data_IF_797373747113
#
_entry.id   IF_797373747113
#
_cell.length_a   1.000
_cell.length_b   1.000
_cell.length_c   1.000
_cell.angle_alpha   90.00
_cell.angle_beta   90.00
_cell.angle_gamma   90.00
#
_symmetry.space_group_name_H-M   'P 1'
#
loop_
_entity.id
_entity.type
_entity.pdbx_description
1 polymer ?
#
# COMPACT_ATOMS: atom_id res chain seq x y z
N UNK A 1 -16.47 9.83 -18.47
CA UNK A 1 -15.83 8.16 -19.20
C UNK A 1 -15.74 7.23 -17.87
N UNK A 2 -16.30 6.26 -18.55
CA UNK A 2 -16.65 5.01 -17.38
C UNK A 2 -16.45 3.93 -18.28
N UNK A 3 -14.89 2.77 -17.15
CA UNK A 3 -14.19 1.79 -17.81
C UNK A 3 -14.83 0.37 -16.86
N UNK A 4 -14.78 -0.60 -17.31
CA UNK A 4 -15.15 -1.82 -16.78
C UNK A 4 -13.62 -2.93 -17.27
N UNK A 5 -13.74 -3.38 -16.23
CA UNK A 5 -12.03 -4.30 -16.15
C UNK A 5 -12.32 -5.81 -15.33
N UNK A 6 -12.45 -6.92 -16.55
CA UNK A 6 -12.71 -7.97 -15.89
C UNK A 6 -11.27 -8.96 -16.09
N UNK A 7 -10.87 -9.81 -15.54
CA UNK A 7 -9.99 -10.57 -14.66
C UNK A 7 -10.69 -11.58 -13.71
N UNK A 8 -9.21 -12.36 -13.67
CA UNK A 8 -9.00 -13.29 -12.22
C UNK A 8 -8.75 -12.47 -10.90
N UNK A 9 -9.13 -12.86 -9.66
CA UNK A 9 -8.22 -12.19 -8.48
C UNK A 9 -7.56 -13.07 -8.30
N UNK A 10 -6.04 -12.52 -7.68
CA UNK A 10 -5.21 -12.94 -7.08
C UNK A 10 -4.86 -12.85 -5.96
N UNK A 11 -5.11 -13.76 -4.29
CA UNK A 11 -4.75 -12.88 -3.12
C UNK A 11 -3.43 -13.11 -3.00
N UNK A 12 -2.75 -11.94 -2.74
CA UNK A 12 -1.25 -12.25 -1.80
C UNK A 12 -1.36 -11.93 -0.40
N UNK A 13 -0.79 -12.77 0.07
CA UNK A 13 -0.47 -13.51 1.39
C UNK A 13 1.09 -12.63 1.82
N UNK A 14 1.84 -12.14 0.74
CA UNK A 14 2.91 -12.05 1.24
C UNK A 14 3.24 -10.34 1.16
N UNK A 15 3.44 -10.40 2.97
CA UNK A 15 3.43 -8.72 3.77
C UNK A 15 4.51 -7.79 2.87
N UNK A 16 5.65 -8.69 2.34
CA UNK A 16 6.41 -7.77 1.20
C UNK A 16 5.71 -7.24 0.29
N UNK A 17 5.02 -7.83 -0.82
CA UNK A 17 4.07 -7.33 -1.55
C UNK A 17 3.18 -6.56 -1.24
N UNK A 18 2.80 -6.83 -0.09
CA UNK A 18 1.62 -5.61 0.55
C UNK A 18 2.40 -4.35 1.02
N UNK A 19 3.99 -4.58 1.34
CA UNK A 19 4.29 -3.17 1.71
C UNK A 19 4.92 -2.39 0.80
N UNK A 20 5.04 -3.29 -0.57
CA UNK A 20 5.43 -2.56 -1.39
C UNK A 20 4.21 -1.70 -2.17
N UNK A 21 3.03 -2.08 -2.51
CA UNK A 21 1.79 -1.87 -3.33
C UNK A 21 1.25 -0.09 -2.02
N UNK A 22 1.52 -0.82 -0.27
CA UNK A 22 1.07 0.24 0.52
C UNK A 22 2.33 1.97 -0.11
N UNK A 23 3.59 1.06 -0.14
CA UNK A 23 4.71 1.75 -0.49
C UNK A 23 4.07 3.25 -1.24
N UNK A 24 4.02 2.52 -2.33
CA UNK A 24 3.68 3.15 -3.53
C UNK A 24 2.41 4.03 -3.76
N UNK A 25 1.28 3.31 -2.99
CA UNK A 25 -0.17 4.60 -2.85
C UNK A 25 0.44 5.62 -2.08
N UNK A 26 1.31 5.27 -1.06
CA UNK A 26 1.52 6.44 -0.08
C UNK A 26 2.16 7.68 -0.96
N UNK A 27 3.24 7.04 -1.57
CA UNK A 27 3.71 7.89 -2.44
C UNK A 27 3.32 8.75 -3.42
N UNK A 28 2.29 7.93 -4.52
CA UNK A 28 1.44 8.61 -5.10
C UNK A 28 0.10 9.62 -4.18
N UNK A 29 0.29 9.36 -2.97
CA UNK A 29 -1.05 10.49 -2.42
C UNK A 29 -0.59 11.47 -2.03
N UNK A 30 0.41 11.39 -1.58
CA UNK A 30 1.25 12.08 -0.94
C UNK A 30 2.42 13.04 -0.96
N UNK A 31 2.99 12.73 -2.71
CA UNK A 31 3.74 13.54 -2.81
C UNK A 31 3.50 15.35 -3.27
N UNK A 32 2.45 15.15 -3.60
CA UNK A 32 1.86 16.88 -3.73
C UNK A 32 2.03 17.47 -2.71
N UNK A 33 2.12 17.03 -1.68
CA UNK A 33 1.48 17.63 0.13
C UNK A 33 2.44 18.13 0.64
N UNK A 34 3.06 19.65 0.91
CA UNK A 34 3.80 20.20 1.40
C UNK A 34 4.89 19.52 2.45
N UNK A 35 4.57 18.54 3.22
CA UNK A 35 5.43 17.96 4.38
C UNK A 35 4.55 16.64 3.89
N UNK A 36 5.34 16.08 2.66
CA UNK A 36 5.26 14.34 1.98
C UNK A 36 5.21 13.38 3.14
N UNK A 37 4.43 12.35 3.94
CA UNK A 37 4.32 11.60 4.78
C UNK A 37 4.98 10.44 4.22
N UNK A 38 5.44 9.94 4.49
CA UNK A 38 6.26 8.48 4.25
C UNK A 38 5.97 7.24 4.78
N UNK A 39 6.18 5.87 4.96
CA UNK A 39 5.76 5.14 5.33
C UNK A 39 7.22 4.87 6.81
N UNK A 40 8.07 5.05 5.99
CA UNK A 40 9.42 5.36 6.25
C UNK A 40 9.53 6.23 7.89
N UNK A 41 8.46 6.98 8.14
CA UNK A 41 8.27 8.24 9.14
C UNK A 41 7.56 7.19 10.40
N UNK A 42 6.98 6.36 9.94
CA UNK A 42 6.32 5.19 11.25
C UNK A 42 7.37 4.52 11.58
N UNK A 43 7.43 4.18 13.08
CA UNK A 43 8.44 3.03 13.48
C UNK A 43 8.44 1.89 12.77
N UNK A 44 9.66 0.95 12.80
CA UNK A 44 9.37 0.07 11.41
C UNK A 44 8.17 -1.19 11.85
N UNK A 45 8.12 -1.58 13.10
CA UNK A 45 7.65 -2.13 14.10
C UNK A 45 6.14 -2.25 13.70
N UNK A 46 5.57 -0.95 13.77
CA UNK A 46 4.59 -0.47 13.64
C UNK A 46 3.80 -0.58 12.33
N UNK A 47 4.63 0.06 10.71
CA UNK A 47 4.33 -0.24 9.69
C UNK A 47 3.97 -1.68 9.85
N UNK A 48 5.01 -3.10 10.07
CA UNK A 48 5.32 -3.99 9.52
C UNK A 48 3.55 -5.02 10.70
N UNK A 49 3.09 -4.37 11.64
CA UNK A 49 1.89 -4.98 12.12
C UNK A 49 1.29 -4.25 11.60
N UNK A 50 1.02 -2.97 11.33
CA UNK A 50 -0.56 -2.94 10.60
C UNK A 50 -0.87 -4.19 8.87
N UNK A 51 0.80 -3.90 8.00
CA UNK A 51 0.40 -5.00 6.78
C UNK A 51 -0.08 -6.22 7.28
N UNK A 52 0.01 -7.06 8.86
CA UNK A 52 -0.71 -7.98 9.12
C UNK A 52 -2.50 -7.71 9.30
N UNK A 53 -3.06 -6.80 8.99
CA UNK A 53 -4.21 -6.15 8.82
C UNK A 53 -4.65 -6.24 7.83
N UNK A 54 -4.08 -6.51 6.19
CA UNK A 54 -4.45 -6.06 5.05
C UNK A 54 -4.43 -7.10 4.41
N UNK A 55 -5.49 -7.73 3.70
CA UNK A 55 -5.03 -8.69 2.18
C UNK A 55 -4.94 -7.97 1.01
N UNK A 56 -3.92 -8.16 0.64
CA UNK A 56 -3.60 -8.32 -1.20
C UNK A 56 -4.72 -8.81 -2.11
N UNK A 57 -4.74 -8.33 -3.11
CA UNK A 57 -5.71 -8.94 -4.30
C UNK A 57 -5.13 -8.06 -5.70
#
# INVERSE_FOLDING_TARGET
MTAHVYGTLTVHDDSDWVADVVRRLTDRHEVARPSAWSVDDAPEKFFRRQLQAIVGV
#
